data_IF_142360757160
#
_entry.id   IF_142360757160
#
_cell.length_a   1.000
_cell.length_b   1.000
_cell.length_c   1.000
_cell.angle_alpha   90.00
_cell.angle_beta   90.00
_cell.angle_gamma   90.00
#
_symmetry.space_group_name_H-M   'P 1'
#
loop_
_entity.id
_entity.type
_entity.pdbx_description
1 polymer ?
#
# COMPACT_ATOMS: atom_id res chain seq x y z
N UNK A 1 -20.90 -20.29 -11.30
CA UNK A 1 -20.65 -18.72 -10.84
C UNK A 1 -18.96 -18.28 -10.71
N UNK A 2 -19.09 -18.14 -11.79
CA UNK A 2 -17.69 -16.91 -11.39
C UNK A 2 -17.72 -16.10 -10.82
N UNK A 3 -16.67 -16.25 -9.29
CA UNK A 3 -16.31 -15.29 -8.49
C UNK A 3 -15.82 -13.64 -9.10
N UNK A 4 -15.98 -12.80 -9.32
CA UNK A 4 -16.33 -11.84 -9.73
C UNK A 4 -15.17 -11.29 -8.96
N UNK A 5 -13.93 -11.35 -9.44
CA UNK A 5 -12.22 -10.57 -8.94
C UNK A 5 -12.92 -9.35 -8.34
N UNK A 6 -12.81 -9.48 -6.84
CA UNK A 6 -13.40 -7.71 -6.22
C UNK A 6 -12.92 -6.65 -6.73
N UNK A 7 -13.19 -5.58 -7.29
CA UNK A 7 -13.69 -4.58 -7.89
C UNK A 7 -12.26 -3.46 -6.71
N UNK A 8 -11.40 -3.38 -7.05
CA UNK A 8 -9.84 -2.68 -6.30
C UNK A 8 -9.93 -3.08 -4.70
N UNK A 9 -9.55 -3.80 -3.81
CA UNK A 9 -9.08 -4.11 -2.79
C UNK A 9 -8.90 -2.42 -2.15
N UNK A 10 -9.82 -1.50 -1.91
CA UNK A 10 -9.77 -0.14 -1.12
C UNK A 10 -9.04 -0.14 -0.09
N UNK A 11 -7.93 -0.39 -0.57
CA UNK A 11 -6.69 -0.21 0.43
C UNK A 11 -6.67 0.79 2.00
N UNK A 12 -7.32 1.71 2.19
CA UNK A 12 -7.68 2.88 3.03
C UNK A 12 -9.22 1.94 3.81
N UNK A 13 -9.86 0.98 3.51
CA UNK A 13 -10.62 0.56 4.47
C UNK A 13 -10.03 -0.53 4.61
N UNK A 14 -9.33 -1.28 4.51
CA UNK A 14 -7.65 -2.14 5.06
C UNK A 14 -7.54 -1.34 6.60
N UNK A 15 -6.67 -0.48 5.96
CA UNK A 15 -6.08 1.07 6.94
C UNK A 15 -6.87 1.10 8.05
N UNK A 16 -8.19 1.44 7.93
CA UNK A 16 -9.71 1.52 8.49
C UNK A 16 -9.81 0.74 9.51
N UNK A 17 -9.71 -0.33 9.08
CA UNK A 17 -10.16 -1.67 9.50
C UNK A 17 -9.06 -1.83 10.81
N UNK A 18 -7.68 -1.84 10.41
CA UNK A 18 -6.60 -2.23 11.28
C UNK A 18 -6.48 -1.59 12.56
N UNK A 19 -6.93 0.16 11.94
CA UNK A 19 -6.92 1.14 13.00
C UNK A 19 -7.86 0.93 13.76
N UNK A 20 -9.36 0.60 13.53
CA UNK A 20 -10.16 -0.05 14.34
C UNK A 20 -9.94 -1.11 15.20
N UNK A 21 -9.90 -2.36 14.43
CA UNK A 21 -9.38 -3.23 15.33
C UNK A 21 -7.98 -3.41 16.13
N UNK A 22 -7.25 -2.16 16.19
CA UNK A 22 -6.14 -1.61 16.69
C UNK A 22 -6.73 -0.71 18.32
N UNK A 23 -8.06 -0.39 17.94
CA UNK A 23 -8.23 0.26 18.92
C UNK A 23 -7.59 1.92 19.26
N UNK A 24 -7.20 2.32 17.64
CA UNK A 24 -6.71 3.75 17.49
C UNK A 24 -8.27 4.40 17.18
N UNK A 25 -9.03 4.45 16.49
CA UNK A 25 -10.07 4.58 16.05
C UNK A 25 -11.29 4.18 16.83
N UNK A 26 -12.08 5.31 17.32
CA UNK A 26 -13.03 4.67 18.60
C UNK A 26 -14.47 5.16 17.74
N UNK A 27 -14.74 6.34 16.65
CA UNK A 27 -15.68 6.93 16.00
C UNK A 27 -14.79 6.38 14.62
N UNK A 28 -15.38 5.73 13.50
CA UNK A 28 -14.90 5.80 12.71
C UNK A 28 -15.83 7.08 11.50
N UNK A 29 -16.73 7.54 12.85
CA UNK A 29 -17.33 8.41 11.26
C UNK A 29 -16.74 10.06 11.30
N UNK A 30 -16.03 10.39 12.78
CA UNK A 30 -15.08 11.79 13.03
C UNK A 30 -14.40 11.77 12.03
N UNK A 31 -13.41 10.39 12.19
CA UNK A 31 -11.83 10.59 11.31
C UNK A 31 -12.43 10.09 9.76
N UNK A 32 -13.18 9.38 9.40
CA UNK A 32 -13.21 9.64 7.68
C UNK A 32 -13.88 11.04 7.55
N UNK A 33 -14.06 11.98 8.33
CA UNK A 33 -14.62 13.37 7.94
C UNK A 33 -13.19 14.29 7.77
N UNK A 34 -12.10 13.84 8.79
CA UNK A 34 -10.88 14.85 8.76
C UNK A 34 -10.10 14.90 7.29
N UNK A 35 -9.59 15.87 7.28
CA UNK A 35 -8.81 15.95 5.57
C UNK A 35 -7.79 15.68 5.63
N UNK A 36 -6.73 15.46 6.66
CA UNK A 36 -5.32 14.33 6.95
C UNK A 36 -5.75 13.36 6.23
N UNK A 37 -6.61 12.54 7.10
CA UNK A 37 -7.01 11.08 6.93
C UNK A 37 -7.73 10.61 5.51
N UNK A 38 -8.50 11.66 5.02
CA UNK A 38 -8.39 11.93 3.66
C UNK A 38 -7.61 11.86 2.64
N UNK A 39 -7.13 12.61 2.68
CA UNK A 39 -5.54 13.00 2.22
C UNK A 39 -4.88 11.80 1.85
N UNK A 40 -4.79 10.82 2.78
CA UNK A 40 -3.83 9.34 3.11
C UNK A 40 -4.23 8.79 2.82
N UNK A 41 -5.72 8.14 2.49
CA UNK A 41 -7.12 7.43 2.07
C UNK A 41 -6.79 7.73 0.75
N UNK A 42 -6.64 8.48 -0.16
CA UNK A 42 -6.40 8.57 -1.41
C UNK A 42 -5.31 8.53 -1.90
N UNK A 43 -4.32 8.49 -0.87
CA UNK A 43 -2.84 8.50 -1.56
C UNK A 43 -2.98 6.95 -1.37
N UNK A 44 -3.14 6.20 -0.37
CA UNK A 44 -2.86 4.88 -0.39
C UNK A 44 -3.97 4.29 -1.17
N UNK A 45 -4.86 4.83 -1.90
CA UNK A 45 -5.66 4.08 -2.75
C UNK A 45 -5.05 4.23 -4.15
N UNK A 46 -4.37 5.40 -4.41
CA UNK A 46 -3.73 5.47 -5.07
C UNK A 46 -2.38 4.40 -5.85
N UNK A 47 -1.77 4.55 -4.42
CA UNK A 47 -0.77 3.69 -4.36
C UNK A 47 -1.21 2.03 -4.90
N UNK A 48 -2.18 1.62 -4.12
CA UNK A 48 -2.81 0.82 -4.54
C UNK A 48 -3.41 -0.05 -5.63
N UNK A 49 -3.49 0.99 -6.36
CA UNK A 49 -4.26 1.16 -7.89
C UNK A 49 -3.11 0.97 -9.03
N UNK A 50 -2.12 1.79 -8.43
CA UNK A 50 -0.36 1.98 -9.50
C UNK A 50 0.14 0.05 -9.34
N UNK A 51 0.20 -0.36 -8.33
CA UNK A 51 0.40 -1.65 -7.70
C UNK A 51 0.07 -2.58 -8.42
N UNK A 52 -1.21 -2.65 -8.60
CA UNK A 52 -2.45 -3.62 -9.01
C UNK A 52 -2.08 -4.00 -10.60
N UNK A 53 -2.44 -2.57 -11.14
CA UNK A 53 -1.60 -2.11 -12.67
C UNK A 53 -0.25 -2.86 -12.90
N UNK A 54 0.85 -2.76 -12.17
CA UNK A 54 1.99 -2.95 -12.38
C UNK A 54 2.12 -4.97 -12.23
N UNK A 55 1.44 -5.32 -11.07
CA UNK A 55 1.71 -6.43 -10.99
C UNK A 55 1.06 -7.17 -12.33
N UNK A 56 -0.12 -6.73 -12.75
CA UNK A 56 -0.71 -7.58 -14.00
C UNK A 56 -0.17 -7.00 -15.31
N UNK A 57 0.47 -6.43 -15.39
CA UNK A 57 1.33 -6.02 -16.41
C UNK A 57 2.75 -6.97 -16.48
N UNK A 58 3.44 -7.40 -15.28
CA UNK A 58 4.04 -8.26 -15.49
C UNK A 58 3.93 -9.72 -15.93
N UNK A 59 2.61 -10.29 -15.59
CA UNK A 59 2.22 -11.38 -15.92
C UNK A 59 2.02 -11.86 -17.49
N UNK A 60 1.92 -10.48 -18.32
CA UNK A 60 1.28 -10.89 -19.76
C UNK A 60 2.64 -10.12 -20.71
N UNK A 61 3.89 -9.93 -20.27
CA UNK A 61 4.74 -10.09 -21.12
C UNK A 61 6.50 -9.90 -19.52
N UNK A 62 7.30 -10.34 -20.30
CA UNK A 62 8.39 -10.01 -20.01
C UNK A 62 8.85 -9.26 -20.20
N UNK A 63 8.83 -8.06 -19.38
CA UNK A 63 9.32 -6.39 -19.39
C UNK A 63 9.20 -6.35 -18.20
N UNK A 64 10.61 -6.65 -17.57
CA UNK A 64 11.47 -5.60 -16.61
C UNK A 64 12.30 -4.68 -18.19
N UNK A 65 11.41 -3.84 -18.41
CA UNK A 65 11.82 -2.94 -19.10
C UNK A 65 12.15 -1.49 -18.30
N UNK A 66 13.96 -1.62 -18.50
CA UNK A 66 14.21 -0.31 -18.35
C UNK A 66 14.15 0.53 -19.95
N UNK A 67 12.88 1.09 -20.38
CA UNK A 67 12.90 1.38 -21.44
C UNK A 67 13.98 2.48 -21.85
N UNK A 68 14.98 2.22 -22.27
CA UNK A 68 16.59 2.76 -22.44
C UNK A 68 16.19 3.70 -24.13
N UNK A 69 15.29 3.68 -24.40
CA UNK A 69 15.19 4.03 -25.84
C UNK A 69 13.57 5.77 -25.51
N UNK A 70 13.15 5.39 -24.68
CA UNK A 70 12.45 7.43 -24.45
C UNK A 70 12.14 7.65 -22.54
N UNK A 71 13.17 7.45 -21.96
CA UNK A 71 13.66 7.99 -20.60
C UNK A 71 11.94 9.02 -20.17
N UNK A 72 10.88 8.16 -20.04
CA UNK A 72 9.80 8.52 -19.55
C UNK A 72 9.23 7.85 -18.55
N UNK A 73 8.95 8.27 -17.22
CA UNK A 73 7.76 8.89 -16.46
C UNK A 73 6.63 7.70 -16.10
N UNK A 74 7.03 6.76 -16.06
CA UNK A 74 5.66 5.68 -15.23
C UNK A 74 6.06 4.70 -13.72
N UNK A 75 7.02 4.68 -13.78
CA UNK A 75 8.09 4.48 -12.33
C UNK A 75 7.98 5.84 -11.13
N UNK A 76 7.82 7.37 -12.09
CA UNK A 76 8.10 8.08 -11.18
C UNK A 76 7.13 8.26 -10.58
N UNK A 77 5.51 8.49 -10.74
CA UNK A 77 4.38 8.69 -10.02
C UNK A 77 3.85 7.96 -9.02
N UNK A 78 4.00 6.51 -9.28
CA UNK A 78 4.17 5.65 -8.12
C UNK A 78 5.33 6.06 -6.94
N UNK A 79 6.96 6.19 -7.55
CA UNK A 79 7.58 6.65 -6.15
C UNK A 79 7.22 8.09 -5.60
N UNK A 80 6.57 9.06 -5.87
CA UNK A 80 6.00 10.07 -5.84
C UNK A 80 5.49 9.80 -5.35
N UNK A 81 4.53 9.44 -5.18
CA UNK A 81 3.10 8.84 -3.99
C UNK A 81 3.88 8.45 -2.77
N UNK A 82 4.68 7.36 -2.76
CA UNK A 82 5.09 6.67 -1.91
C UNK A 82 6.12 7.54 -1.31
N UNK A 83 6.93 8.41 -1.21
CA UNK A 83 7.47 9.79 -0.77
C UNK A 83 6.36 10.74 -0.25
N UNK A 84 5.47 11.06 -0.84
CA UNK A 84 4.30 11.53 -0.29
C UNK A 84 3.72 11.22 0.72
N UNK A 85 3.52 9.93 0.71
CA UNK A 85 3.06 9.23 2.19
C UNK A 85 4.01 8.93 2.93
N UNK A 86 5.37 8.98 2.83
CA UNK A 86 6.30 8.62 3.96
C UNK A 86 6.48 10.22 4.61
N UNK A 87 6.07 11.70 4.01
CA UNK A 87 6.60 12.60 4.34
C UNK A 87 5.43 12.79 5.48
N UNK A 88 4.02 13.08 4.97
CA UNK A 88 2.68 12.92 5.66
C UNK A 88 2.48 11.97 7.45
N UNK A 89 3.38 11.06 6.74
CA UNK A 89 3.00 9.88 8.38
C UNK A 89 4.11 10.46 9.42
N UNK A 90 5.33 11.12 9.00
CA UNK A 90 6.43 11.86 9.58
C UNK A 90 6.15 13.22 10.01
N UNK A 91 5.26 13.60 9.58
CA UNK A 91 4.99 15.39 9.07
C UNK A 91 4.39 15.24 11.16
N UNK A 92 4.68 15.83 12.09
CA UNK A 92 4.24 15.75 13.44
C UNK A 92 2.93 17.12 13.79
N UNK A 93 2.54 18.00 12.63
CA UNK A 93 1.70 19.00 13.20
C UNK A 93 0.45 18.10 12.01
N UNK A 94 0.10 17.28 12.51
CA UNK A 94 -0.97 16.71 11.46
C UNK A 94 -1.95 16.74 12.97
N UNK A 95 -3.38 16.64 12.51
CA UNK A 95 -4.59 15.98 13.33
C UNK A 95 -4.79 15.24 13.72
N UNK A 96 -4.04 14.30 13.15
CA UNK A 96 -4.03 12.45 13.49
C UNK A 96 -3.32 11.96 14.29
N UNK A 97 -3.67 11.01 14.68
CA UNK A 97 -2.37 10.00 15.77
C UNK A 97 -1.32 9.48 14.91
N UNK A 98 -0.09 9.63 15.57
CA UNK A 98 0.95 9.06 14.57
C UNK A 98 0.87 7.40 14.34
N UNK A 99 0.20 6.56 15.34
CA UNK A 99 -0.16 5.52 14.77
C UNK A 99 -0.95 4.90 13.63
N UNK A 100 -1.95 6.14 13.62
CA UNK A 100 -2.81 6.08 12.50
C UNK A 100 -2.30 6.21 11.46
N UNK A 101 -1.31 7.05 10.95
CA UNK A 101 -0.74 7.44 9.84
C UNK A 101 0.86 5.93 9.60
N UNK A 102 0.62 5.56 10.65
CA UNK A 102 2.14 4.76 10.32
C UNK A 102 1.52 3.34 10.63
N UNK A 103 0.18 3.06 10.32
CA UNK A 103 -0.94 1.95 9.74
C UNK A 103 -1.07 2.36 8.12
N UNK A 104 -1.09 3.25 7.80
CA UNK A 104 -1.24 3.83 6.10
C UNK A 104 0.06 3.34 5.73
N UNK A 105 1.58 3.62 6.25
CA UNK A 105 2.81 3.37 5.69
C UNK A 105 3.22 1.77 5.99
N UNK A 106 2.52 1.07 7.17
CA UNK A 106 2.77 -0.59 7.06
C UNK A 106 1.78 -1.02 6.13
N UNK A 107 0.69 -0.76 5.70
CA UNK A 107 0.11 -1.28 4.47
C UNK A 107 0.26 -0.76 3.09
N UNK A 108 0.79 0.39 2.65
CA UNK A 108 1.58 0.78 1.59
C UNK A 108 2.81 -0.24 1.47
N UNK A 109 3.93 -0.28 2.76
CA UNK A 109 4.86 -1.29 2.31
C UNK A 109 4.80 -2.76 1.87
N UNK A 110 3.66 -3.36 2.76
CA UNK A 110 3.06 -4.74 2.41
C UNK A 110 2.34 -5.11 1.21
N UNK A 111 2.04 -3.40 0.43
CA UNK A 111 1.15 -3.68 -1.20
C UNK A 111 2.64 -3.56 -2.29
N UNK A 112 3.83 -3.00 -1.47
CA UNK A 112 4.83 -2.82 -2.69
C UNK A 112 5.41 -3.87 -2.47
N UNK A 113 5.60 -4.60 -1.46
CA UNK A 113 6.09 -5.72 -1.23
C UNK A 113 5.44 -6.78 -2.13
N UNK A 114 4.34 -7.37 -1.96
CA UNK A 114 3.79 -8.02 -2.97
C UNK A 114 3.82 -8.12 -4.34
N UNK A 115 3.52 -6.70 -4.70
CA UNK A 115 3.54 -6.46 -6.27
C UNK A 115 5.07 -6.48 -6.96
N UNK A 116 6.37 -6.33 -5.98
CA UNK A 116 7.49 -6.26 -7.01
C UNK A 116 8.43 -8.05 -6.60
N UNK A 117 7.87 -8.83 -5.46
CA UNK A 117 8.56 -9.97 -5.17
C UNK A 117 7.46 -10.90 -5.62
N UNK A 118 8.17 -11.77 -6.62
CA UNK A 118 7.79 -13.39 -7.24
C UNK A 118 7.02 -14.08 -5.99
N UNK A 119 5.87 -14.75 -6.26
CA UNK A 119 4.72 -15.38 -5.17
C UNK A 119 5.64 -16.48 -4.77
N UNK A 120 6.58 -16.92 -5.51
CA UNK A 120 7.56 -17.67 -5.10
C UNK A 120 8.33 -17.60 -3.79
N UNK A 121 8.98 -15.85 -4.03
CA UNK A 121 9.78 -15.60 -3.20
C UNK A 121 9.28 -14.88 -1.76
N UNK A 122 7.84 -14.88 -2.33
CA UNK A 122 6.84 -14.31 -0.76
C UNK A 122 6.80 -15.25 -0.24
N UNK A 123 6.25 -16.61 -0.52
CA UNK A 123 6.28 -18.04 -0.09
C UNK A 123 7.28 -18.96 0.89
N UNK A 124 8.73 -18.24 0.33
CA UNK A 124 10.32 -18.89 0.40
C UNK A 124 10.42 -17.63 2.15
N UNK A 125 9.62 -16.13 2.26
CA UNK A 125 10.21 -15.42 3.04
C UNK A 125 9.23 -15.46 4.08
N UNK A 126 8.04 -15.85 3.77
CA UNK A 126 6.84 -16.24 4.54
C UNK A 126 7.06 -17.56 5.51
N UNK A 127 7.53 -18.29 4.81
CA UNK A 127 7.92 -19.84 5.31
C UNK A 127 8.94 -19.43 6.86
N UNK A 128 10.26 -18.52 5.94
CA UNK A 128 11.14 -18.18 7.05
C UNK A 128 10.50 -17.50 8.27
N UNK A 129 9.93 -16.71 8.41
CA UNK A 129 8.98 -15.66 9.46
C UNK A 129 8.13 -16.35 9.86
N UNK A 130 7.38 -17.04 9.74
CA UNK A 130 6.42 -17.75 10.44
C UNK A 130 6.40 -19.23 10.90
N UNK A 131 7.47 -20.08 9.96
CA UNK A 131 7.54 -21.07 10.69
C UNK A 131 9.25 -21.75 11.20
N UNK A 132 10.26 -20.79 11.17
CA UNK A 132 11.22 -20.97 11.45
C UNK A 132 11.77 -20.12 13.01
N UNK A 133 12.41 -20.80 13.81
CA UNK A 133 12.79 -20.14 14.92
C UNK A 133 13.75 -18.76 14.52
N UNK A 134 13.76 -18.07 15.69
CA UNK A 134 14.85 -17.22 15.28
C UNK A 134 16.18 -17.75 16.10
N UNK A 135 17.63 -17.41 15.57
CA UNK A 135 18.46 -18.08 16.00
C UNK A 135 19.01 -17.91 17.45
#
# INVERSE_FOLDING_TARGET
MKLQEGDDANAALLVTTLNICGGRIDEAKEILSDQHYTTLSDLINNISSHLSQHKNKKTSAQELCINAENGSVKHMGMEEDMQKLVQLVHEETTGIDKDIKQTFLLVAKALYYDAYFPAQTVDIHMSKVLFLPVP
#
